data_IF_188756928470
#
_entry.id   IF_188756928470
#
_cell.length_a   1.000
_cell.length_b   1.000
_cell.length_c   1.000
_cell.angle_alpha   90.00
_cell.angle_beta   90.00
_cell.angle_gamma   90.00
#
_symmetry.space_group_name_H-M   'P 1'
#
loop_
_entity.id
_entity.type
_entity.pdbx_description
1 polymer ?
#
# COMPACT_ATOMS: atom_id res chain seq x y z
N UNK A 1 7.01 8.08 18.37
CA UNK A 1 6.46 8.02 16.58
C UNK A 1 7.69 8.96 15.97
N UNK A 2 8.42 8.80 14.81
CA UNK A 2 9.19 10.06 13.81
C UNK A 2 7.56 10.69 13.46
N UNK A 3 8.86 11.82 12.52
CA UNK A 3 7.85 12.94 12.03
C UNK A 3 7.30 12.28 10.42
N UNK A 4 8.48 11.35 9.84
CA UNK A 4 7.30 10.13 8.64
C UNK A 4 6.64 8.97 9.42
N UNK A 5 6.53 8.81 10.34
CA UNK A 5 5.89 8.06 11.16
C UNK A 5 4.13 7.94 11.23
N UNK A 6 4.20 9.42 11.85
CA UNK A 6 3.49 10.66 11.87
C UNK A 6 2.42 11.03 11.01
N UNK A 7 3.39 10.63 9.83
CA UNK A 7 2.76 11.63 8.21
C UNK A 7 2.25 10.14 8.05
N UNK A 8 2.85 9.15 7.89
CA UNK A 8 2.28 7.44 7.54
C UNK A 8 1.18 7.48 7.88
N UNK A 9 1.12 6.95 9.53
CA UNK A 9 -0.20 6.91 9.87
C UNK A 9 -1.53 8.27 9.75
N UNK A 10 -1.00 9.36 9.48
CA UNK A 10 -2.41 9.90 8.74
C UNK A 10 -2.88 9.62 7.89
N UNK A 11 -1.67 9.98 6.72
CA UNK A 11 -2.49 8.95 5.45
C UNK A 11 -2.77 7.77 5.47
N UNK A 12 -2.81 6.91 6.05
CA UNK A 12 -3.68 5.89 6.18
C UNK A 12 -5.13 5.51 7.09
N UNK A 13 -4.87 6.41 8.41
CA UNK A 13 -6.26 6.78 8.60
C UNK A 13 -7.52 7.97 7.74
N UNK A 14 -6.59 9.07 7.02
CA UNK A 14 -7.38 9.71 6.33
C UNK A 14 -8.20 9.36 5.37
N UNK A 15 -7.64 7.95 4.85
CA UNK A 15 -8.23 7.32 3.22
C UNK A 15 -9.32 6.44 3.77
N UNK A 16 -10.24 6.33 2.74
CA UNK A 16 -11.38 5.22 2.76
C UNK A 16 -10.50 3.85 2.05
N UNK A 17 -10.49 2.44 2.89
CA UNK A 17 -9.91 1.76 1.98
C UNK A 17 -10.80 0.38 1.07
N UNK A 18 -10.89 0.01 0.22
CA UNK A 18 -11.51 -0.40 -0.59
C UNK A 18 -11.21 -2.29 -0.28
N UNK A 19 -11.67 -3.02 0.58
CA UNK A 19 -11.86 -4.69 0.29
C UNK A 19 -11.42 -4.73 -1.20
N UNK A 20 -10.86 -6.24 -1.28
CA UNK A 20 -10.54 -7.20 -2.65
C UNK A 20 -11.07 -7.79 -2.50
N UNK A 21 -12.67 -7.81 -3.37
CA UNK A 21 -13.56 -9.25 -3.24
C UNK A 21 -13.48 -10.20 -4.26
N UNK A 22 -12.41 -9.91 -5.07
CA UNK A 22 -11.82 -11.09 -6.01
C UNK A 22 -10.48 -12.13 -4.75
N UNK A 23 -10.34 -11.42 -4.45
CA UNK A 23 -9.28 -12.18 -3.27
C UNK A 23 -9.31 -12.71 -1.84
N UNK A 24 -10.53 -12.13 -1.80
CA UNK A 24 -11.67 -12.90 -0.38
C UNK A 24 -11.21 -14.07 0.08
N UNK A 25 -11.23 -14.90 -0.56
CA UNK A 25 -11.04 -16.48 -0.53
C UNK A 25 -9.34 -16.90 -0.49
N UNK A 26 -8.38 -16.12 -1.28
CA UNK A 26 -7.09 -17.02 -1.35
C UNK A 26 -6.40 -15.71 -0.85
N UNK A 27 -6.36 -14.44 -0.81
CA UNK A 27 -5.59 -13.17 -0.53
C UNK A 27 -5.86 -12.08 0.33
N UNK A 28 -7.47 -12.02 1.27
CA UNK A 28 -7.99 -11.01 1.75
C UNK A 28 -6.75 -9.73 2.08
N UNK A 29 -7.20 -8.83 1.37
CA UNK A 29 -6.28 -7.53 1.11
C UNK A 29 -7.43 -6.28 1.31
N UNK A 30 -7.01 -5.37 1.30
CA UNK A 30 -7.56 -3.64 0.83
C UNK A 30 -6.76 -3.61 -0.01
N UNK A 31 -7.20 -2.13 -0.52
CA UNK A 31 -6.41 -1.12 -1.57
C UNK A 31 -7.25 0.52 -1.75
N UNK A 32 -6.34 1.01 -2.24
CA UNK A 32 -6.56 2.06 -2.07
C UNK A 32 -6.25 2.95 -3.82
N UNK A 33 -7.11 3.60 -4.59
CA UNK A 33 -7.27 3.55 -5.74
C UNK A 33 -6.52 5.10 -6.02
N UNK A 34 -5.58 5.91 -6.85
CA UNK A 34 -5.20 7.02 -6.66
C UNK A 34 -5.88 7.84 -7.20
N UNK A 35 -6.54 7.54 -8.49
CA UNK A 35 -7.36 8.63 -9.26
C UNK A 35 -8.33 8.81 -8.52
N UNK A 36 -9.07 8.09 -7.18
CA UNK A 36 -10.48 8.36 -6.33
C UNK A 36 -9.73 9.25 -5.17
N UNK A 37 -8.44 9.76 -4.67
CA UNK A 37 -8.17 10.80 -4.36
C UNK A 37 -8.30 12.01 -4.42
N UNK A 38 -8.18 13.14 -3.47
CA UNK A 38 -7.79 14.60 -4.36
C UNK A 38 -6.67 14.76 -4.18
N UNK A 39 -6.78 15.98 -4.47
CA UNK A 39 -5.49 16.78 -5.17
C UNK A 39 -4.31 16.47 -3.47
N UNK A 40 -4.61 16.71 -2.37
CA UNK A 40 -3.50 16.73 -1.22
C UNK A 40 -3.64 15.09 -1.05
N UNK A 41 -4.30 14.11 -0.63
CA UNK A 41 -3.55 12.89 -0.62
C UNK A 41 -3.11 12.51 -2.03
N UNK A 42 -3.52 12.65 -3.04
CA UNK A 42 -2.38 12.21 -4.24
C UNK A 42 -0.98 12.82 -3.84
N UNK A 43 -0.76 13.75 -3.12
CA UNK A 43 0.93 14.06 -2.73
C UNK A 43 1.16 12.95 -1.67
N UNK A 44 0.31 13.13 -0.83
CA UNK A 44 0.69 11.86 0.19
C UNK A 44 0.96 10.65 -0.32
N UNK A 45 -0.31 10.40 -1.04
CA UNK A 45 0.19 8.80 -2.00
C UNK A 45 1.32 8.57 -2.48
N UNK A 46 2.26 9.81 -3.31
CA UNK A 46 3.02 9.88 -4.08
C UNK A 46 4.58 9.79 -3.22
N UNK A 47 4.45 10.76 -1.86
CA UNK A 47 5.40 10.24 -0.91
C UNK A 47 5.28 9.35 -0.20
N UNK A 48 4.32 8.18 0.09
CA UNK A 48 4.28 7.26 0.89
C UNK A 48 4.96 6.05 -0.29
N UNK A 49 4.44 6.17 -1.60
CA UNK A 49 5.56 5.33 -2.69
C UNK A 49 6.75 5.50 -2.66
N UNK A 50 7.66 6.22 -2.49
CA UNK A 50 8.73 6.54 -1.94
C UNK A 50 9.22 5.99 -1.07
N UNK A 51 8.85 6.19 -0.35
CA UNK A 51 8.87 5.60 1.41
C UNK A 51 9.11 3.93 1.00
N UNK A 52 7.67 3.33 0.47
CA UNK A 52 8.03 1.56 -0.25
C UNK A 52 9.26 1.35 -0.94
N UNK A 53 9.28 2.27 -2.14
CA UNK A 53 11.07 2.40 -2.55
C UNK A 53 12.03 2.32 -1.84
N UNK A 54 12.00 3.20 -0.71
CA UNK A 54 13.45 3.64 -0.03
C UNK A 54 13.81 2.10 1.12
N UNK A 55 12.38 2.43 1.63
CA UNK A 55 12.47 1.54 2.88
C UNK A 55 11.73 0.27 3.12
N UNK A 56 10.82 0.14 1.98
CA UNK A 56 10.24 -1.18 2.20
C UNK A 56 11.35 -2.80 1.92
N UNK A 57 10.92 -3.97 2.09
CA UNK A 57 11.60 -5.25 1.50
C UNK A 57 10.71 -6.12 0.76
N UNK A 58 11.45 -6.80 -0.29
CA UNK A 58 11.13 -7.54 -1.53
C UNK A 58 10.65 -8.73 -0.99
N UNK A 59 8.68 -9.17 -1.20
CA UNK A 59 8.87 -10.41 -0.70
C UNK A 59 7.65 -10.82 -1.92
N UNK A 60 7.24 -12.34 -1.72
CA UNK A 60 6.64 -12.78 -2.30
C UNK A 60 4.81 -13.19 -2.10
N UNK A 61 4.33 -12.80 -3.50
CA UNK A 61 2.81 -12.88 -3.02
C UNK A 61 2.49 -13.64 -4.48
N UNK A 62 2.72 -15.40 -3.93
CA UNK A 62 2.67 -16.07 -4.54
C UNK A 62 4.08 -16.08 -5.45
N UNK A 63 3.68 -16.26 -6.91
CA UNK A 63 4.86 -16.45 -7.72
C UNK A 63 5.68 -14.89 -7.76
N UNK A 64 5.15 -13.56 -7.37
CA UNK A 64 5.04 -12.61 -7.85
C UNK A 64 6.01 -11.77 -6.96
N UNK A 65 7.06 -10.94 -7.03
CA UNK A 65 7.79 -9.76 -6.03
C UNK A 65 7.46 -8.92 -5.64
N UNK A 66 6.88 -8.09 -5.08
CA UNK A 66 6.46 -6.91 -4.89
C UNK A 66 7.35 -6.48 -3.50
N UNK A 67 7.66 -5.09 -3.75
CA UNK A 67 8.36 -4.69 -2.32
C UNK A 67 7.52 -3.91 -1.37
N UNK A 68 7.57 -4.45 -0.62
CA UNK A 68 6.64 -3.74 1.22
C UNK A 68 7.12 -3.00 1.99
N UNK A 69 6.33 -2.05 2.40
CA UNK A 69 6.87 -1.57 3.77
C UNK A 69 6.01 -2.13 4.97
N UNK A 70 6.49 -2.10 6.07
CA UNK A 70 6.02 -2.45 6.71
C UNK A 70 5.57 -1.25 7.83
N UNK A 71 4.85 -0.92 8.56
CA UNK A 71 4.11 -0.06 9.32
C UNK A 71 2.77 -0.45 9.83
N UNK A 72 2.99 -0.16 11.28
CA UNK A 72 1.88 -0.11 12.36
C UNK A 72 1.14 -1.64 12.16
N UNK A 73 1.62 -2.64 12.18
CA UNK A 73 1.21 -3.79 11.83
C UNK A 73 0.60 -4.38 10.80
N UNK A 74 0.55 -3.76 9.64
CA UNK A 74 0.49 -4.22 8.58
C UNK A 74 1.24 -3.54 7.47
N UNK A 75 1.60 -4.52 6.49
CA UNK A 75 1.85 -4.43 5.42
C UNK A 75 1.67 -3.68 3.80
N UNK A 76 2.40 -3.12 3.15
CA UNK A 76 1.57 -2.20 2.23
C UNK A 76 2.84 -2.62 0.79
N UNK A 77 2.00 -2.38 -0.15
CA UNK A 77 2.59 -2.41 -1.68
C UNK A 77 2.12 -1.74 -2.76
N UNK A 78 2.93 -1.75 -3.84
CA UNK A 78 2.07 -0.68 -4.73
C UNK A 78 1.84 -2.46 -5.88
N UNK A 79 0.62 -1.92 -6.89
CA UNK A 79 0.64 -2.57 -8.16
C UNK A 79 -0.10 -2.37 -9.25
N UNK A 80 0.20 -1.72 -10.45
CA UNK A 80 -0.19 -1.05 -11.42
C UNK A 80 0.92 0.28 -11.49
N UNK A 81 1.74 0.37 -10.97
CA UNK A 81 2.21 1.99 -11.37
C UNK A 81 2.97 1.48 -13.06
N UNK A 82 3.04 2.12 -14.53
CA UNK A 82 3.09 2.56 -15.26
C UNK A 82 3.07 3.87 -15.35
N UNK A 83 3.84 4.60 -16.45
CA UNK A 83 4.13 5.59 -16.40
C UNK A 83 2.93 6.62 -16.44
N UNK A 84 1.83 6.08 -17.16
CA UNK A 84 0.71 6.81 -16.83
C UNK A 84 -0.70 6.46 -15.62
N UNK A 85 -0.77 5.40 -14.84
CA UNK A 85 -1.41 4.97 -13.96
C UNK A 85 -0.74 5.10 -12.61
N UNK A 86 -1.46 5.66 -11.78
CA UNK A 86 -0.69 6.00 -10.58
C UNK A 86 -0.61 4.35 -9.83
N UNK A 87 -1.48 3.55 -9.95
CA UNK A 87 -1.72 1.60 -9.63
C UNK A 87 -2.79 2.04 -8.35
N UNK A 88 -2.77 0.80 -7.95
CA UNK A 88 -3.43 0.59 -6.70
C UNK A 88 -2.19 0.51 -5.20
N UNK A 89 -2.47 0.98 -4.19
CA UNK A 89 -1.91 1.15 -2.84
C UNK A 89 -2.32 -0.09 -1.99
N UNK A 90 -2.27 -1.39 -1.95
CA UNK A 90 -2.49 -2.32 -0.92
C UNK A 90 -1.98 -2.50 -0.03
N UNK A 91 -2.97 -2.92 1.05
CA UNK A 91 -2.56 -2.84 2.70
C UNK A 91 -3.23 -4.60 2.95
N UNK A 92 -2.29 -5.27 3.28
CA UNK A 92 -2.91 -6.41 4.49
C UNK A 92 -2.27 -6.48 6.07
N UNK A 93 -2.64 -7.25 6.96
CA UNK A 93 -1.59 -7.73 8.01
C UNK A 93 -0.40 -8.36 7.73
N UNK A 94 0.66 -8.05 8.33
CA UNK A 94 2.22 -7.63 8.26
C UNK A 94 2.25 -9.38 8.41
N UNK A 95 1.51 -10.16 9.25
CA UNK A 95 1.79 -11.25 9.31
C UNK A 95 1.07 -12.21 8.54
N UNK A 96 0.80 -11.79 7.10
CA UNK A 96 -0.07 -12.23 6.01
C UNK A 96 0.92 -12.90 5.03
N UNK A 97 1.02 -14.33 4.62
CA UNK A 97 1.94 -14.52 3.56
C UNK A 97 1.09 -15.47 2.97
N UNK A 98 1.58 -15.33 1.38
CA UNK A 98 0.89 -16.32 0.01
C UNK A 98 1.99 -16.35 -0.51
N UNK A 99 1.65 -18.10 -0.73
CA UNK A 99 2.52 -19.09 -1.77
C UNK A 99 1.89 -19.67 -2.78
#
# INVERSE_FOLDING_TARGET
MTKDEIRLKKFIESNSWIFAKTYAKTAPHEYLVYDKLDEEMQKEYDWFIKQIEEKGVDEKFYQTTFRYLYFDGMKYWIHGSEENDKGILNRDPAGNKYE
#
